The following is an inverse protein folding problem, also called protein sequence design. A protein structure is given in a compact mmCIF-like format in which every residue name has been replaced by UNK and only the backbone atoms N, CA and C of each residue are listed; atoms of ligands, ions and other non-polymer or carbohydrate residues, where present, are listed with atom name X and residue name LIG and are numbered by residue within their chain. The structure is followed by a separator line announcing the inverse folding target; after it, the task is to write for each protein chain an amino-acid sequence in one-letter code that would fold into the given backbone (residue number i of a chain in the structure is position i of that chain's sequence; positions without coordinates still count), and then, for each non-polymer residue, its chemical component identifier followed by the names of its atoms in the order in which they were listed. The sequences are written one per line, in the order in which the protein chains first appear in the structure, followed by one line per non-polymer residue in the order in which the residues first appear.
data_IF_291930441684
#
_entry.id   IF_291930441684
#
_cell.length_a   1.000
_cell.length_b   1.000
_cell.length_c   1.000
_cell.angle_alpha   90.00
_cell.angle_beta   90.00
_cell.angle_gamma   90.00
#
_symmetry.space_group_name_H-M   'P 1'
#
loop_
_entity.id
_entity.type
_entity.pdbx_description
1 polymer ?
#
# COMPACT_ATOMS: atom_id res chain seq x y z
N UNK A 1 5.41 49.47 -17.88
CA UNK A 1 5.06 49.55 -19.15
C UNK A 1 3.48 48.80 -19.16
N UNK A 2 2.76 49.86 -20.43
CA UNK A 2 1.47 50.08 -20.57
C UNK A 2 1.04 49.02 -21.62
N UNK A 3 0.42 48.18 -21.04
CA UNK A 3 0.01 46.89 -22.37
C UNK A 3 -1.43 47.51 -22.86
N UNK A 4 -1.38 47.49 -23.39
CA UNK A 4 -2.64 48.02 -24.18
C UNK A 4 -3.04 47.06 -25.09
N UNK A 5 -3.83 46.21 -24.33
CA UNK A 5 -4.75 44.82 -24.54
C UNK A 5 -5.82 45.59 -26.27
N UNK A 6 -5.62 45.34 -27.11
CA UNK A 6 -7.21 45.38 -27.94
C UNK A 6 -8.39 44.71 -27.12
N UNK A 7 -9.38 45.65 -26.43
CA UNK A 7 -10.65 44.85 -25.81
C UNK A 7 -11.76 44.18 -26.82
N UNK A 8 -11.83 43.06 -26.83
CA UNK A 8 -12.99 42.48 -26.93
C UNK A 8 -14.28 42.98 -26.21
N UNK A 9 -14.83 43.37 -26.59
CA UNK A 9 -16.06 44.15 -25.44
C UNK A 9 -16.24 43.09 -24.14
N UNK A 10 -15.46 43.46 -22.82
CA UNK A 10 -15.94 42.41 -21.54
C UNK A 10 -15.25 43.77 -20.44
N UNK A 11 -15.67 43.30 -19.59
CA UNK A 11 -16.24 44.52 -18.63
C UNK A 11 -15.01 43.84 -17.39
N UNK A 12 -14.22 42.70 -18.29
CA UNK A 12 -13.41 41.44 -17.26
C UNK A 12 -12.06 41.47 -17.73
N UNK A 13 -10.67 41.92 -17.10
CA UNK A 13 -9.45 41.29 -17.77
C UNK A 13 -8.64 40.89 -16.67
N UNK A 14 -8.19 39.49 -17.46
CA UNK A 14 -7.14 38.70 -16.77
C UNK A 14 -5.60 38.99 -16.85
N UNK A 15 -4.79 39.32 -16.18
CA UNK A 15 -3.26 39.79 -16.11
C UNK A 15 -2.40 38.37 -16.08
N UNK A 16 -2.41 37.51 -17.20
CA UNK A 16 -1.98 35.90 -16.88
C UNK A 16 -0.14 35.79 -16.72
N UNK A 17 0.44 37.35 -17.20
CA UNK A 17 1.81 37.27 -16.51
C UNK A 17 2.69 37.69 -15.58
N UNK A 18 2.13 37.63 -14.22
CA UNK A 18 2.28 37.97 -13.32
C UNK A 18 3.59 37.35 -12.28
N UNK A 19 4.27 38.02 -11.63
CA UNK A 19 4.73 37.11 -11.05
C UNK A 19 4.69 37.18 -9.66
N UNK A 20 4.48 35.69 -9.16
CA UNK A 20 4.32 35.44 -7.69
C UNK A 20 4.99 35.96 -6.77
N UNK A 21 4.30 36.81 -5.89
CA UNK A 21 4.96 37.83 -4.49
C UNK A 21 5.04 39.33 -4.66
N UNK A 22 5.04 40.09 -6.02
CA UNK A 22 5.51 41.09 -6.41
C UNK A 22 4.05 41.79 -6.10
N UNK A 23 3.88 42.91 -5.93
CA UNK A 23 2.49 43.81 -5.60
C UNK A 23 2.30 44.56 -7.05
N UNK A 24 1.45 44.84 -7.19
CA UNK A 24 0.56 44.91 -8.78
C UNK A 24 -0.47 45.83 -8.59
N UNK A 25 -0.37 47.12 -9.12
CA UNK A 25 -1.36 47.87 -8.99
C UNK A 25 -2.32 48.51 -10.63
N UNK A 26 -3.41 48.51 -10.33
CA UNK A 26 -4.35 48.44 -11.62
C UNK A 26 -5.62 49.52 -11.14
N UNK A 27 -5.86 50.30 -12.46
CA UNK A 27 -6.97 51.58 -12.34
C UNK A 27 -7.36 51.59 -14.04
N UNK A 28 -8.43 51.71 -14.23
CA UNK A 28 -9.33 51.08 -15.45
C UNK A 28 -9.62 52.68 -15.47
N UNK A 29 -9.30 53.11 -17.24
CA UNK A 29 -10.33 54.40 -17.73
C UNK A 29 -10.91 53.40 -19.24
N UNK A 30 -11.90 54.59 -18.84
CA UNK A 30 -12.65 54.44 -20.84
C UNK A 30 -12.62 55.30 -21.33
N UNK A 31 -12.65 54.57 -22.68
CA UNK A 31 -12.44 55.86 -24.17
C UNK A 31 -13.75 55.50 -24.68
N UNK A 32 -13.87 56.37 -25.85
CA UNK A 32 -14.91 56.85 -27.10
C UNK A 32 -14.06 57.67 -28.02
N UNK A 33 -15.38 57.65 -28.92
CA UNK A 33 -14.43 58.63 -30.20
C UNK A 33 -14.04 60.17 -29.78
N UNK A 34 -14.93 60.59 -28.98
CA UNK A 34 -14.40 62.12 -28.35
C UNK A 34 -13.23 61.84 -26.96
N UNK A 35 -12.67 60.80 -27.00
CA UNK A 35 -11.69 60.70 -25.62
C UNK A 35 -11.73 60.15 -24.70
N UNK A 36 -10.45 59.85 -23.35
CA UNK A 36 -10.94 58.98 -22.44
C UNK A 36 -11.41 59.72 -21.40
N UNK A 37 -11.86 58.44 -20.22
CA UNK A 37 -12.31 59.16 -19.18
C UNK A 37 -11.13 59.21 -17.86
N UNK A 38 -11.19 59.79 -16.47
CA UNK A 38 -10.38 59.52 -15.42
C UNK A 38 -10.23 58.23 -15.08
N UNK A 39 -9.18 58.26 -14.64
CA UNK A 39 -9.10 56.59 -14.37
C UNK A 39 -9.80 56.31 -12.93
N UNK A 40 -10.15 55.18 -13.05
CA UNK A 40 -10.71 54.29 -11.90
C UNK A 40 -9.33 54.38 -10.51
N UNK A 41 -10.40 53.95 -9.13
CA UNK A 41 -9.50 54.36 -7.87
C UNK A 41 -8.54 53.10 -8.49
N UNK A 42 -7.16 53.06 -8.28
CA UNK A 42 -6.33 52.08 -8.02
C UNK A 42 -6.68 50.89 -6.76
N UNK A 43 -6.27 49.94 -7.25
CA UNK A 43 -6.91 48.90 -6.41
C UNK A 43 -5.14 48.07 -6.76
N UNK A 44 -5.14 47.55 -5.72
CA UNK A 44 -3.55 46.59 -5.90
C UNK A 44 -3.67 45.06 -5.16
N UNK A 45 -3.07 44.60 -5.46
CA UNK A 45 -2.79 42.90 -5.50
C UNK A 45 -1.67 42.26 -5.45
N UNK A 46 -1.51 41.21 -4.98
CA UNK A 46 -0.02 40.13 -4.93
C UNK A 46 -0.30 38.80 -5.44
N UNK A 47 -0.34 38.76 -6.93
CA UNK A 47 -0.70 37.11 -6.94
C UNK A 47 0.78 36.28 -5.96
N UNK A 48 -0.14 35.15 -5.43
CA UNK A 48 0.12 34.14 -4.80
C UNK A 48 0.14 32.74 -5.84
N UNK A 49 0.70 32.03 -5.39
CA UNK A 49 0.57 30.29 -6.17
C UNK A 49 -0.19 29.84 -5.53
N UNK A 50 -1.61 29.45 -6.69
CA UNK A 50 -2.76 28.48 -6.29
C UNK A 50 -1.97 26.77 -5.75
N UNK A 51 -1.87 26.53 -4.91
CA UNK A 51 -1.33 25.64 -4.33
C UNK A 51 -2.74 24.73 -3.96
N UNK A 52 -2.89 24.02 -4.64
CA UNK A 52 -3.64 22.35 -4.53
C UNK A 52 -2.80 21.26 -4.34
N UNK A 53 -4.23 20.14 -3.81
CA UNK A 53 -4.15 18.65 -3.12
C UNK A 53 -3.28 18.49 -4.18
N UNK A 54 -1.97 17.53 -4.36
CA UNK A 54 -1.31 16.31 -5.00
C UNK A 54 -2.34 15.28 -5.38
N UNK A 55 -1.74 14.67 -6.14
CA UNK A 55 -2.71 13.78 -7.28
C UNK A 55 -2.54 12.53 -6.26
N UNK A 56 -2.80 11.35 -7.24
CA UNK A 56 -2.74 10.15 -6.54
C UNK A 56 -1.27 9.44 -6.62
N UNK A 57 -0.62 8.41 -5.72
CA UNK A 57 1.18 8.24 -6.04
C UNK A 57 0.30 7.20 -6.96
N UNK A 58 1.28 6.85 -7.99
CA UNK A 58 1.47 5.96 -9.55
C UNK A 58 2.17 4.76 -8.58
N UNK A 59 1.94 3.79 -9.85
CA UNK A 59 2.82 2.75 -10.16
C UNK A 59 2.92 2.12 -8.78
N UNK A 60 1.99 1.91 -7.92
CA UNK A 60 1.88 0.84 -6.55
C UNK A 60 1.78 -0.10 -6.51
N UNK A 61 3.18 -0.99 -5.54
CA UNK A 61 3.00 -2.19 -5.31
C UNK A 61 3.29 -2.54 -3.97
N UNK A 62 2.77 -3.66 -3.82
CA UNK A 62 3.22 -4.38 -2.70
C UNK A 62 3.37 -5.92 -2.54
N UNK A 63 4.60 -5.53 -1.83
CA UNK A 63 5.70 -6.94 -1.59
C UNK A 63 5.54 -7.74 -0.05
N UNK A 64 4.85 -9.44 0.22
CA UNK A 64 5.19 -9.62 1.59
C UNK A 64 6.61 -10.39 1.28
N UNK A 65 7.48 -9.90 2.54
CA UNK A 65 8.65 -10.68 2.90
C UNK A 65 8.97 -10.68 4.09
N UNK A 66 8.46 -12.43 4.17
CA UNK A 66 8.47 -13.27 5.81
C UNK A 66 7.57 -12.19 6.86
N UNK A 67 8.00 -11.62 7.68
CA UNK A 67 7.39 -10.93 8.31
C UNK A 67 7.03 -9.20 8.39
N UNK A 68 7.30 -8.72 7.20
CA UNK A 68 7.60 -7.92 6.43
C UNK A 68 6.71 -7.48 5.03
N UNK A 69 6.47 -5.92 5.63
CA UNK A 69 5.65 -5.60 3.82
C UNK A 69 6.31 -4.46 3.28
N UNK A 70 6.38 -4.60 2.09
CA UNK A 70 7.30 -3.39 1.13
C UNK A 70 6.83 -3.28 0.34
N UNK A 71 6.14 -1.75 0.56
CA UNK A 71 5.71 -0.77 -0.35
C UNK A 71 6.88 0.00 -1.38
N UNK A 72 6.05 -0.08 -2.40
CA UNK A 72 7.04 1.12 -3.41
C UNK A 72 5.96 1.65 -4.59
N UNK A 73 6.43 2.92 -5.00
CA UNK A 73 5.27 3.95 -5.42
C UNK A 73 6.07 4.70 -6.35
N UNK A 74 5.51 5.47 -7.39
CA UNK A 74 6.20 6.73 -7.91
C UNK A 74 5.25 7.58 -7.85
N UNK A 75 6.15 9.02 -7.86
CA UNK A 75 5.23 10.62 -7.26
C UNK A 75 3.91 10.78 -8.62
N UNK A 76 3.25 11.16 -8.18
CA UNK A 76 1.65 11.70 -8.91
C UNK A 76 1.86 12.48 -9.68
N UNK A 77 1.12 12.00 -11.17
CA UNK A 77 1.45 12.82 -12.54
C UNK A 77 1.22 14.47 -12.03
N UNK A 78 0.42 14.64 -11.30
CA UNK A 78 0.21 15.95 -10.63
C UNK A 78 0.42 16.61 -9.28
N UNK A 79 1.24 17.58 -9.35
CA UNK A 79 2.15 17.38 -7.63
C UNK A 79 0.93 18.82 -6.78
N UNK A 80 0.05 19.12 -7.37
CA UNK A 80 -0.84 20.56 -7.02
C UNK A 80 0.32 21.72 -7.10
N UNK A 81 0.63 22.14 -8.19
CA UNK A 81 1.71 23.55 -7.85
C UNK A 81 2.52 23.72 -6.92
N UNK A 82 2.64 22.41 -6.51
CA UNK A 82 3.93 22.71 -5.19
C UNK A 82 4.63 21.18 -5.24
N UNK A 83 6.21 20.95 -5.22
CA UNK A 83 6.94 19.55 -4.93
C UNK A 83 5.90 19.17 -3.99
N UNK A 84 6.40 17.31 -4.18
CA UNK A 84 6.29 16.70 -3.11
C UNK A 84 6.91 16.14 -2.22
N UNK A 85 6.98 16.54 -0.83
CA UNK A 85 7.74 16.78 0.13
C UNK A 85 7.52 15.18 1.09
N UNK A 86 6.39 14.38 1.00
CA UNK A 86 6.37 13.24 1.58
C UNK A 86 5.57 12.35 0.81
N UNK A 87 5.13 11.41 2.42
CA UNK A 87 4.18 10.34 1.69
C UNK A 87 3.62 9.89 3.25
N UNK A 88 1.75 9.78 3.19
CA UNK A 88 1.58 9.21 4.89
C UNK A 88 1.40 7.97 4.10
N UNK A 89 1.66 6.97 4.97
CA UNK A 89 1.46 5.64 4.77
C UNK A 89 0.90 5.35 6.01
N UNK A 90 -1.05 4.51 5.24
CA UNK A 90 -2.16 4.44 5.82
C UNK A 90 -2.08 3.06 6.35
N UNK A 91 -2.15 2.05 7.46
CA UNK A 91 -2.71 0.96 8.13
C UNK A 91 -3.20 0.36 8.65
N UNK A 92 -4.48 -0.43 8.47
CA UNK A 92 -5.34 -1.32 9.10
C UNK A 92 -5.44 -2.39 9.01
N UNK A 93 -6.40 -3.30 9.90
CA UNK A 93 -6.49 -4.38 10.06
C UNK A 93 -7.29 -4.92 9.42
N UNK A 94 -8.28 -3.97 8.39
CA UNK A 94 -9.27 -3.86 7.71
C UNK A 94 -9.36 -2.98 6.64
N UNK A 95 -10.12 -2.80 5.65
CA UNK A 95 -10.09 -2.18 4.97
C UNK A 95 -10.96 -0.48 4.92
N UNK A 96 -11.70 -0.69 6.20
CA UNK A 96 -12.69 0.38 6.68
C UNK A 96 -12.07 1.45 7.77
N UNK A 97 -11.20 1.00 8.37
CA UNK A 97 -10.05 1.48 9.23
C UNK A 97 -8.64 1.55 9.01
N UNK A 98 -8.48 2.06 8.26
CA UNK A 98 -6.58 2.35 8.09
C UNK A 98 -6.13 4.03 9.56
N UNK A 99 -5.60 3.69 9.65
CA UNK A 99 -4.61 4.77 10.56
C UNK A 99 -3.30 5.03 10.06
N UNK A 100 -2.77 6.19 10.37
CA UNK A 100 -1.57 6.59 10.10
C UNK A 100 -0.07 6.18 10.72
N UNK A 101 0.06 4.81 10.11
CA UNK A 101 1.46 4.10 10.81
C UNK A 101 2.82 4.88 10.61
N UNK A 102 2.98 6.31 8.97
CA UNK A 102 4.07 6.17 8.86
C UNK A 102 3.92 7.84 8.21
N UNK A 103 4.96 8.96 8.49
CA UNK A 103 5.39 9.65 7.36
C UNK A 103 6.22 10.02 7.10
N UNK A 104 6.45 9.56 5.67
CA UNK A 104 8.11 9.52 4.75
C UNK A 104 8.20 10.84 3.92
N UNK A 105 9.60 11.16 4.30
CA UNK A 105 10.19 11.86 3.13
C UNK A 105 9.99 12.11 1.81
N UNK A 106 10.02 12.70 0.59
CA UNK A 106 9.89 12.46 -0.82
C UNK A 106 11.42 11.04 -1.13
N UNK A 107 10.46 9.82 -0.88
CA UNK A 107 11.22 8.22 -1.03
C UNK A 107 10.32 7.85 -2.02
N UNK A 108 10.45 6.87 -2.36
CA UNK A 108 9.55 6.31 -2.94
C UNK A 108 9.47 4.48 -2.66
N UNK A 109 9.83 4.13 -1.19
CA UNK A 109 9.53 3.12 -0.63
C UNK A 109 9.23 3.10 0.87
N UNK A 110 8.76 2.24 1.16
CA UNK A 110 8.71 2.06 2.44
C UNK A 110 8.26 0.12 3.25
N UNK A 111 8.75 0.26 4.07
CA UNK A 111 8.67 -1.34 5.05
C UNK A 111 8.51 -1.10 5.70
N UNK A 112 7.53 -2.16 6.59
CA UNK A 112 6.65 -2.02 7.18
C UNK A 112 7.23 -3.62 7.88
N UNK A 113 7.91 -3.70 9.14
CA UNK A 113 8.43 -4.83 9.75
C UNK A 113 7.51 -5.43 11.11
N UNK A 114 7.82 -6.51 11.24
CA UNK A 114 7.73 -7.47 12.84
C UNK A 114 6.52 -7.73 12.67
N UNK A 115 5.46 -7.75 11.23
CA UNK A 115 3.76 -7.93 11.26
C UNK A 115 3.82 -9.51 12.34
N UNK A 116 2.59 -10.02 12.53
CA UNK A 116 2.26 -11.07 13.30
C UNK A 116 1.99 -11.91 11.66
N UNK A 117 2.11 -13.11 12.20
CA UNK A 117 1.90 -14.25 11.44
C UNK A 117 0.52 -14.80 10.91
N UNK A 118 0.05 -14.90 10.28
CA UNK A 118 -1.16 -15.48 10.00
C UNK A 118 -2.92 -14.00 9.63
N UNK A 119 -1.91 -13.16 9.07
CA UNK A 119 -2.80 -11.52 9.82
C UNK A 119 -2.81 -11.22 8.20
N UNK A 120 -3.87 -10.54 7.90
CA UNK A 120 -3.78 -9.48 6.70
C UNK A 120 -3.69 -7.84 7.20
N UNK A 121 -3.26 -7.29 6.24
CA UNK A 121 -2.79 -5.76 6.51
C UNK A 121 -3.35 -5.15 4.95
N UNK A 122 -4.22 -3.88 5.46
CA UNK A 122 -4.36 -3.05 4.56
C UNK A 122 -3.70 -1.85 4.54
N UNK A 123 -3.08 -1.48 3.12
CA UNK A 123 -2.11 -0.38 3.22
C UNK A 123 -2.93 0.77 2.21
N UNK A 124 -2.72 2.23 2.65
CA UNK A 124 -3.12 3.35 1.32
C UNK A 124 -1.60 4.13 1.48
N UNK A 125 -1.39 4.89 0.66
CA UNK A 125 -0.54 5.97 0.47
C UNK A 125 -0.73 7.19 0.19
N UNK A 126 -0.78 8.57 0.92
CA UNK A 126 -1.01 9.93 0.12
C UNK A 126 -0.18 10.48 0.23
N UNK A 127 0.12 11.10 -0.76
CA UNK A 127 1.13 12.18 -1.52
C UNK A 127 0.83 13.08 -0.83
N UNK A 128 2.09 14.08 -0.05
CA UNK A 128 1.75 15.56 0.62
C UNK A 128 2.75 16.05 -0.48
N UNK A 129 2.00 17.54 -0.69
CA UNK A 129 3.07 18.84 -0.79
C UNK A 129 3.00 20.05 0.43
N UNK A 130 3.57 20.86 -0.04
CA UNK A 130 3.59 21.62 1.43
C UNK A 130 2.51 22.35 2.27
N UNK A 131 1.39 22.11 1.18
CA UNK A 131 0.41 22.56 2.26
C UNK A 131 -0.84 21.40 2.45
N UNK A 132 -0.84 20.26 1.57
CA UNK A 132 -2.17 19.73 1.50
C UNK A 132 -1.72 17.81 1.53
N UNK A 133 -2.19 17.55 1.99
CA UNK A 133 -2.66 16.09 1.33
C UNK A 133 -3.32 15.49 0.12
N UNK A 134 -2.65 15.03 -0.16
CA UNK A 134 -3.58 14.08 -1.97
C UNK A 134 -4.94 13.27 -1.03
N UNK A 135 -5.15 12.73 -2.47
CA UNK A 135 -6.00 11.17 -2.11
C UNK A 135 -5.23 10.48 -1.62
N UNK A 136 -5.98 9.00 -1.45
CA UNK A 136 -5.34 8.18 -0.72
C UNK A 136 -5.16 7.07 -2.44
N UNK A 137 -4.51 6.30 -2.54
CA UNK A 137 -4.85 5.34 -3.47
C UNK A 137 -6.05 4.28 -2.93
N UNK A 138 -5.65 3.25 -4.02
CA UNK A 138 -6.88 1.86 -4.00
C UNK A 138 -5.50 1.22 -2.78
N UNK A 139 -6.61 0.60 -2.04
CA UNK A 139 -5.95 -0.31 -0.61
C UNK A 139 -5.48 -1.37 -1.28
N UNK A 140 -4.01 -1.55 -0.97
CA UNK A 140 -3.59 -2.63 -0.86
C UNK A 140 -3.34 -3.78 0.36
N UNK A 141 -3.35 -4.79 -0.33
CA UNK A 141 -3.56 -6.04 1.28
C UNK A 141 -2.41 -6.79 0.81
N UNK A 142 -1.77 -7.42 1.87
CA UNK A 142 -0.25 -7.78 2.55
C UNK A 142 -1.07 -8.91 3.70
N UNK A 143 -0.92 -10.09 2.95
CA UNK A 143 -1.45 -11.22 3.87
C UNK A 143 -0.03 -11.76 4.20
N UNK A 144 0.75 -12.20 5.93
CA UNK A 144 1.32 -12.58 6.29
C UNK A 144 1.12 -14.29 6.66
N UNK A 145 1.99 -14.81 5.63
CA UNK A 145 1.79 -16.59 5.76
C UNK A 145 1.92 -16.47 7.41
N UNK A 146 0.87 -17.99 7.85
CA UNK A 146 1.49 -18.96 9.07
C UNK A 146 2.34 -19.58 8.73
N UNK A 147 2.89 -19.80 10.09
CA UNK A 147 4.23 -20.27 10.40
C UNK A 147 4.19 -21.45 9.51
N UNK A 148 5.00 -22.39 9.01
CA UNK A 148 4.56 -23.46 7.93
C UNK A 148 5.02 -24.57 9.52
N UNK A 149 3.40 -25.47 9.30
CA UNK A 149 3.40 -26.41 10.41
C UNK A 149 4.21 -27.21 10.73
N UNK A 150 4.97 -26.98 12.03
CA UNK A 150 6.02 -27.74 12.85
C UNK A 150 5.44 -29.41 13.23
N UNK A 151 3.92 -29.79 12.65
CA UNK A 151 4.10 -30.97 12.89
C UNK A 151 4.55 -32.12 12.40
N UNK A 152 5.17 -32.60 13.16
CA UNK A 152 6.61 -34.00 12.59
C UNK A 152 5.64 -34.53 11.87
N UNK A 153 5.90 -34.68 10.45
CA UNK A 153 4.90 -35.75 9.63
C UNK A 153 4.78 -37.02 10.35
N UNK A 154 3.80 -37.53 10.92
CA UNK A 154 3.74 -38.56 11.44
C UNK A 154 3.83 -39.56 10.29
N UNK A 155 4.94 -39.83 9.48
CA UNK A 155 5.00 -41.08 8.21
C UNK A 155 4.84 -42.40 9.29
N UNK A 156 3.94 -43.18 9.28
CA UNK A 156 3.61 -44.26 9.38
C UNK A 156 4.22 -45.17 8.42
N UNK A 157 5.62 -45.12 9.09
CA UNK A 157 6.66 -46.35 8.37
C UNK A 157 6.19 -47.53 8.42
N UNK A 158 5.48 -48.35 7.46
CA UNK A 158 5.75 -49.93 7.57
C UNK A 158 6.70 -50.53 6.75
N UNK A 159 7.52 -50.88 8.10
CA UNK A 159 8.53 -51.47 7.64
C UNK A 159 8.30 -53.10 7.05
N UNK A 160 8.65 -52.99 5.82
CA UNK A 160 8.72 -54.31 5.10
C UNK A 160 9.86 -55.33 4.84
N UNK A 161 10.04 -55.56 5.91
CA UNK A 161 11.50 -56.48 6.40
C UNK A 161 11.17 -57.66 6.09
N UNK A 162 10.88 -58.11 5.23
CA UNK A 162 10.55 -59.43 4.47
C UNK A 162 12.19 -59.84 4.46
N UNK A 163 12.25 -60.64 5.92
CA UNK A 163 12.81 -61.19 6.56
C UNK A 163 13.90 -62.63 5.43
N UNK A 164 15.03 -62.24 4.35
CA UNK A 164 16.04 -63.15 3.71
C UNK A 164 16.63 -64.02 4.67
N UNK A 165 16.78 -65.00 5.04
CA UNK A 165 17.66 -65.96 5.33
C UNK A 165 18.33 -65.75 6.95
N UNK A 166 18.67 -66.84 8.16
CA UNK A 166 18.58 -68.56 7.81
C UNK A 166 17.90 -68.89 9.15
N UNK A 167 17.57 -69.95 9.14
CA UNK A 167 17.83 -71.17 9.83
C UNK A 167 17.95 -72.65 9.47
N UNK A 168 18.47 -73.23 8.90
CA UNK A 168 18.54 -74.97 8.58
C UNK A 168 18.81 -75.45 10.20
N UNK A 169 17.91 -76.03 10.66
CA UNK A 169 18.29 -76.87 11.50
C UNK A 169 17.30 -78.39 11.74
N UNK A 170 17.39 -79.59 11.15
CA UNK A 170 16.84 -80.62 11.73
C UNK A 170 17.05 -80.93 12.67
N UNK A 171 15.86 -81.59 13.85
CA UNK A 171 16.06 -82.39 14.21
C UNK A 171 14.67 -82.66 14.86
N UNK A 172 13.65 -84.47 14.97
CA UNK A 172 12.92 -84.37 15.28
C UNK A 172 13.04 -85.19 16.50
N UNK A 173 12.05 -85.35 17.22
CA UNK A 173 11.77 -86.59 18.78
C UNK A 173 10.23 -86.04 18.84
N UNK A 174 9.18 -86.74 18.80
CA UNK A 174 8.02 -86.79 19.53
C UNK A 174 8.00 -87.56 20.28
N UNK A 175 7.90 -87.27 21.45
CA UNK A 175 7.64 -87.91 23.00
C UNK A 175 6.47 -88.40 22.82
N UNK A 176 5.48 -88.92 22.59
CA UNK A 176 4.49 -89.10 23.47
C UNK A 176 4.50 -90.38 24.26
N UNK A 177 4.48 -89.91 25.58
CA UNK A 177 3.63 -91.02 26.97
C UNK A 177 2.76 -90.33 27.32
N UNK A 178 2.18 -91.41 27.66
CA UNK A 178 0.61 -91.39 28.24
C UNK A 178 0.72 -90.90 29.34
N UNK A 179 -0.43 -90.93 29.80
CA UNK A 179 -2.21 -91.09 29.78
C UNK A 179 -3.00 -90.22 30.61
N UNK A 180 -4.26 -90.96 30.76
CA UNK A 180 -5.40 -90.43 30.73
C UNK A 180 -6.29 -89.75 31.25
N UNK A 181 -7.33 -89.16 30.78
CA UNK A 181 -8.48 -88.71 32.04
C UNK A 181 -9.76 -88.44 31.70
N UNK A 182 -10.77 -89.79 31.43
CA UNK A 182 -11.99 -89.41 31.59
C UNK A 182 -12.63 -88.52 32.20
N UNK A 183 -13.56 -87.63 31.50
CA UNK A 183 -14.99 -87.79 31.69
C UNK A 183 -15.65 -87.40 30.41
N UNK A 184 -17.15 -87.67 30.32
CA UNK A 184 -18.45 -88.32 30.86
C UNK A 184 -19.25 -88.05 29.71
N UNK A 185 -20.03 -89.78 29.77
CA UNK A 185 -20.92 -89.30 29.79
C UNK A 185 -22.20 -88.20 29.65
N UNK A 186 -23.27 -88.76 28.45
CA UNK A 186 -24.61 -88.20 28.57
C UNK A 186 -25.51 -88.92 27.05
N UNK A 187 -26.10 -89.60 28.14
CA UNK A 187 -27.47 -90.59 27.05
C UNK A 187 -27.81 -91.53 26.66
#
# INVERSE_FOLDING_TARGET
MSIRSEFEPGLTFADENLLNGVEYFYSITAFNIIGESEPSTTISGIPIPIITPPGIPENVSLTVDGRSVILTWSEPKDDGRSPIIGYVILRGNNDDDLEILANVSSVNNFTDTDLKRGRTYYYQIVAKNEMYHGNATEILVGRIAKEPDDSPGYFISISVVSLLLISILSIRHRKMHQGPHTTANED
#
